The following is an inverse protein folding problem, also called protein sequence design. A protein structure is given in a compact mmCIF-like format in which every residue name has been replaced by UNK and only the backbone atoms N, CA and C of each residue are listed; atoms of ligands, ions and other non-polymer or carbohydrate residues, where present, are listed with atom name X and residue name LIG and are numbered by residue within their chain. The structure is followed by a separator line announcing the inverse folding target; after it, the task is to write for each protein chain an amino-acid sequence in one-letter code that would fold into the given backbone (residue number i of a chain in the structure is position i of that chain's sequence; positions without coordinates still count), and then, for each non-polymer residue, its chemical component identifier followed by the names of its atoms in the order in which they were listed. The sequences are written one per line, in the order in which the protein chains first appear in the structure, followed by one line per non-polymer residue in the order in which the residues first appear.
data_IF_530647605732
#
_entry.id   IF_530647605732
#
_cell.length_a   1.000
_cell.length_b   1.000
_cell.length_c   1.000
_cell.angle_alpha   90.00
_cell.angle_beta   90.00
_cell.angle_gamma   90.00
#
_symmetry.space_group_name_H-M   'P 1'
#
loop_
_entity.id
_entity.type
_entity.pdbx_description
1 polymer ?
#
# COMPACT_ATOMS: atom_id res chain seq x y z
N UNK A 1 27.30 -9.47 -1.88
CA UNK A 1 27.14 -10.55 -1.03
C UNK A 1 26.00 -9.88 -0.27
N UNK A 2 24.78 -9.56 -0.77
CA UNK A 2 23.56 -8.95 0.05
C UNK A 2 23.61 -10.36 1.10
N UNK A 3 23.54 -9.93 2.27
CA UNK A 3 22.61 -11.21 2.78
C UNK A 3 21.71 -11.05 3.04
N UNK A 4 21.05 -11.83 2.94
CA UNK A 4 19.23 -12.17 2.77
C UNK A 4 19.27 -12.21 4.50
N UNK A 5 18.22 -11.13 4.92
CA UNK A 5 17.82 -10.92 6.40
C UNK A 5 16.49 -11.87 5.99
N UNK A 6 16.62 -13.13 6.51
CA UNK A 6 15.89 -14.26 6.76
C UNK A 6 14.88 -13.52 7.87
N UNK A 7 13.93 -12.60 7.45
CA UNK A 7 12.87 -12.15 8.65
C UNK A 7 11.84 -13.16 7.58
N UNK A 8 11.72 -14.34 7.07
CA UNK A 8 10.50 -15.13 7.33
C UNK A 8 10.04 -15.00 8.63
N UNK A 9 9.31 -14.44 8.26
CA UNK A 9 8.03 -14.51 10.09
C UNK A 9 7.64 -16.09 10.16
N UNK A 10 8.17 -17.18 9.74
CA UNK A 10 8.10 -18.29 9.84
C UNK A 10 8.71 -18.92 10.73
N UNK A 11 9.48 -17.98 11.54
CA UNK A 11 9.89 -18.52 12.63
C UNK A 11 9.96 -17.46 14.26
N UNK A 12 9.01 -16.93 14.39
CA UNK A 12 8.73 -16.40 15.26
C UNK A 12 7.37 -17.26 15.54
N UNK A 13 7.43 -18.48 16.87
CA UNK A 13 7.05 -19.28 17.73
C UNK A 13 5.33 -19.16 17.58
N UNK A 14 4.84 -19.25 16.80
CA UNK A 14 3.00 -19.16 17.03
C UNK A 14 2.47 -20.16 17.85
N UNK A 15 2.42 -19.54 19.41
CA UNK A 15 1.14 -20.06 19.72
C UNK A 15 -0.31 -19.75 20.07
N UNK A 16 -0.56 -19.58 19.07
CA UNK A 16 -2.00 -19.05 19.10
C UNK A 16 -2.42 -17.76 19.59
N UNK A 17 -2.07 -17.73 21.03
CA UNK A 17 -2.82 -15.78 21.75
C UNK A 17 -1.64 -15.28 21.47
N UNK A 18 -0.19 -15.81 21.27
CA UNK A 18 1.01 -15.06 21.68
C UNK A 18 1.81 -14.92 20.46
N UNK A 19 2.54 -13.86 19.83
CA UNK A 19 3.90 -14.18 19.35
C UNK A 19 4.77 -13.61 20.25
N UNK A 20 5.67 -14.57 19.95
CA UNK A 20 7.33 -14.75 20.59
C UNK A 20 7.89 -14.22 19.66
N UNK A 21 8.58 -12.82 20.69
CA UNK A 21 9.40 -11.80 19.51
C UNK A 21 10.73 -11.95 19.60
N UNK A 22 11.19 -11.67 18.59
CA UNK A 22 12.82 -11.69 17.71
C UNK A 22 14.00 -11.19 18.52
N UNK A 23 13.60 -10.60 19.40
CA UNK A 23 14.34 -9.95 20.13
C UNK A 23 15.03 -8.91 20.11
N UNK A 24 16.10 -7.67 20.99
CA UNK A 24 16.14 -6.25 20.36
C UNK A 24 17.70 -6.45 19.47
N UNK A 25 17.74 -7.19 19.00
CA UNK A 25 19.25 -7.60 17.92
C UNK A 25 18.96 -6.41 17.01
N UNK A 26 20.17 -6.19 16.14
CA UNK A 26 20.92 -4.97 15.46
C UNK A 26 19.92 -5.68 14.03
N UNK A 27 19.82 -6.60 13.89
CA UNK A 27 19.32 -7.56 12.39
C UNK A 27 17.45 -7.29 12.68
N UNK A 28 17.03 -6.89 13.86
CA UNK A 28 15.61 -6.79 13.71
C UNK A 28 15.51 -5.32 13.65
N UNK A 29 14.08 -5.33 12.63
CA UNK A 29 13.70 -4.10 12.39
C UNK A 29 13.43 -3.44 13.90
N UNK A 30 13.47 -2.44 13.41
CA UNK A 30 13.28 -1.15 15.23
C UNK A 30 11.84 -1.16 15.60
N UNK A 31 11.07 -1.36 14.47
CA UNK A 31 9.32 -1.25 14.99
C UNK A 31 8.99 -2.94 15.48
N UNK A 32 9.81 -3.63 15.17
CA UNK A 32 9.33 -5.24 15.95
C UNK A 32 10.59 -5.39 16.94
N UNK A 33 11.23 -4.35 17.45
CA UNK A 33 12.51 -4.98 18.52
C UNK A 33 11.69 -4.74 19.95
N UNK A 34 11.85 -6.34 20.81
CA UNK A 34 10.93 -6.23 22.05
C UNK A 34 11.50 -7.64 22.52
N UNK A 35 11.65 -7.59 23.74
CA UNK A 35 11.75 -9.08 24.25
C UNK A 35 10.45 -9.79 24.99
N UNK A 36 10.34 -10.76 24.92
CA UNK A 36 9.17 -11.53 25.21
C UNK A 36 8.24 -12.15 24.39
N UNK A 37 6.98 -12.02 24.40
CA UNK A 37 5.81 -12.37 23.90
C UNK A 37 4.71 -11.08 23.64
N UNK A 38 3.99 -10.52 22.96
CA UNK A 38 3.23 -10.25 22.94
C UNK A 38 1.43 -10.60 22.30
N UNK A 39 0.96 -9.81 22.48
CA UNK A 39 -0.94 -10.42 22.19
C UNK A 39 -0.91 -10.49 20.68
N UNK A 40 -1.22 -11.84 20.39
CA UNK A 40 -2.23 -11.99 18.90
C UNK A 40 -3.50 -11.37 18.96
N UNK A 41 -3.64 -10.47 18.43
CA UNK A 41 -5.19 -10.20 18.69
C UNK A 41 -5.95 -10.49 16.96
N UNK A 42 -4.98 -11.27 16.17
CA UNK A 42 -5.50 -11.56 14.54
C UNK A 42 -6.31 -10.09 13.77
N UNK A 43 -5.45 -9.19 13.58
CA UNK A 43 -5.87 -8.51 12.71
C UNK A 43 -6.92 -8.07 11.70
N UNK A 44 -8.05 -7.56 11.19
CA UNK A 44 -8.86 -7.79 10.33
C UNK A 44 -7.85 -6.98 8.64
N UNK A 45 -8.40 -7.88 7.69
CA UNK A 45 -7.65 -7.01 6.85
C UNK A 45 -7.74 -5.73 6.28
N UNK A 46 -9.38 -5.14 6.71
CA UNK A 46 -9.61 -3.87 6.70
C UNK A 46 -8.77 -2.82 7.50
N UNK A 47 -8.26 -3.07 8.63
CA UNK A 47 -7.52 -2.29 9.71
C UNK A 47 -6.55 -2.78 9.21
N UNK A 48 -5.60 -3.82 8.58
CA UNK A 48 -4.22 -3.54 7.48
C UNK A 48 -4.53 -2.87 6.26
N UNK A 49 -5.27 -2.65 5.51
CA UNK A 49 -5.35 -1.69 4.19
C UNK A 49 -5.31 -0.21 4.92
N UNK A 50 -6.31 -0.03 5.90
CA UNK A 50 -6.63 1.16 6.40
C UNK A 50 -4.97 1.74 6.83
N UNK A 51 -4.22 1.00 7.54
CA UNK A 51 -3.12 1.37 8.61
C UNK A 51 -1.89 1.65 6.97
N UNK A 52 -1.72 0.70 5.95
CA UNK A 52 -1.13 1.37 4.91
C UNK A 52 -1.06 2.85 4.68
N UNK A 53 -2.62 2.88 4.12
CA UNK A 53 -2.82 3.97 4.02
C UNK A 53 -3.01 5.23 3.88
N UNK A 54 -2.75 5.03 5.80
CA UNK A 54 -2.51 6.02 6.46
C UNK A 54 -0.79 6.58 6.54
N UNK A 55 -0.15 5.49 6.29
CA UNK A 55 1.45 5.22 6.41
C UNK A 55 1.47 5.53 5.20
N UNK A 56 0.79 5.39 4.06
CA UNK A 56 1.91 6.02 2.79
C UNK A 56 1.66 7.74 2.63
N UNK A 57 -0.13 7.65 3.16
CA UNK A 57 -0.09 9.47 2.90
C UNK A 57 0.82 10.65 4.50
N UNK A 58 1.25 9.56 5.12
CA UNK A 58 2.29 10.47 6.34
C UNK A 58 3.56 10.42 5.68
N UNK A 59 3.54 9.23 4.73
CA UNK A 59 5.33 9.02 4.55
C UNK A 59 5.53 10.49 3.30
N UNK A 60 4.74 9.93 2.51
CA UNK A 60 4.31 11.07 1.20
C UNK A 60 4.61 12.38 1.71
N UNK A 61 3.92 12.77 3.13
CA UNK A 61 3.64 14.16 3.24
C UNK A 61 5.51 14.46 4.05
N UNK A 62 5.78 13.54 4.36
CA UNK A 62 7.13 13.98 5.16
C UNK A 62 8.09 13.91 4.36
N UNK A 63 8.06 12.70 2.95
CA UNK A 63 9.40 13.13 2.02
C UNK A 63 8.99 14.36 1.14
N UNK A 64 7.78 14.88 0.84
CA UNK A 64 7.87 16.25 0.47
C UNK A 64 7.98 17.32 1.05
N UNK A 65 8.52 17.50 2.40
CA UNK A 65 9.50 18.30 2.83
C UNK A 65 10.37 18.41 2.16
N UNK A 66 10.34 20.45 2.37
CA UNK A 66 11.96 20.80 2.03
C UNK A 66 13.15 20.57 2.63
N UNK A 67 14.06 20.19 1.75
CA UNK A 67 15.45 19.50 2.03
C UNK A 67 14.79 18.70 3.47
N UNK A 68 13.88 17.75 3.30
CA UNK A 68 13.58 16.18 3.62
C UNK A 68 14.84 15.13 3.39
N UNK A 69 15.86 14.60 4.32
CA UNK A 69 16.23 13.41 3.62
C UNK A 69 15.18 12.27 3.55
N UNK A 70 14.75 11.89 2.77
CA UNK A 70 13.92 10.39 2.76
C UNK A 70 14.18 9.40 3.44
N UNK A 71 13.72 8.76 4.35
CA UNK A 71 13.61 7.75 5.42
C UNK A 71 13.58 6.75 4.25
N UNK A 72 13.87 5.23 4.75
CA UNK A 72 13.63 3.86 4.37
C UNK A 72 12.24 4.12 4.94
N UNK A 73 11.56 2.69 4.18
CA UNK A 73 10.38 2.44 5.33
C UNK A 73 10.03 2.09 6.36
N UNK A 74 11.18 1.15 6.81
CA UNK A 74 11.29 -0.06 8.07
C UNK A 74 11.39 1.56 8.90
N UNK A 75 12.39 2.49 8.96
CA UNK A 75 12.83 3.31 9.59
C UNK A 75 11.67 4.57 9.94
N UNK A 76 10.88 4.32 8.96
CA UNK A 76 9.90 5.64 8.74
C UNK A 76 8.35 4.85 9.20
N UNK A 77 8.49 3.55 8.93
CA UNK A 77 7.52 2.60 10.03
C UNK A 77 7.47 2.64 11.18
N UNK A 78 8.90 2.70 11.75
CA UNK A 78 8.93 2.59 13.53
C UNK A 78 8.61 4.24 14.21
N UNK A 79 9.26 5.43 13.50
CA UNK A 79 8.98 6.55 13.22
C UNK A 79 7.23 6.73 13.61
N UNK A 80 6.40 6.78 12.89
CA UNK A 80 5.11 6.58 12.55
C UNK A 80 4.32 5.66 13.78
N UNK A 81 4.77 4.68 13.75
CA UNK A 81 4.29 3.79 15.41
C UNK A 81 4.49 4.52 16.36
N UNK A 82 5.83 4.91 16.55
CA UNK A 82 6.18 5.67 17.96
C UNK A 82 5.23 6.81 18.17
N UNK A 83 4.87 7.82 16.93
CA UNK A 83 4.22 8.78 17.35
C UNK A 83 2.90 8.26 17.80
N UNK A 84 2.12 7.01 17.30
CA UNK A 84 1.22 6.50 17.46
C UNK A 84 0.59 6.52 19.11
N UNK A 85 1.92 5.40 19.03
CA UNK A 85 1.29 4.38 20.28
C UNK A 85 2.18 4.89 21.60
N UNK A 86 3.68 5.50 21.20
CA UNK A 86 4.86 5.75 22.25
C UNK A 86 5.42 4.97 23.05
N UNK A 87 5.02 4.09 23.90
CA UNK A 87 5.84 2.93 24.00
C UNK A 87 6.24 1.70 23.20
N UNK A 88 7.47 1.33 23.50
CA UNK A 88 7.93 0.41 22.26
C UNK A 88 6.97 -1.44 22.93
N UNK A 89 6.64 -1.38 23.95
CA UNK A 89 5.47 -2.54 23.98
C UNK A 89 4.24 -2.63 23.39
N UNK A 90 4.08 -1.35 23.16
CA UNK A 90 2.74 -1.19 22.26
C UNK A 90 2.67 -1.04 20.88
N UNK A 91 4.45 -0.35 20.31
CA UNK A 91 4.55 -1.11 19.36
C UNK A 91 4.70 -2.07 18.46
N UNK A 92 5.62 -2.75 19.40
CA UNK A 92 5.88 -4.44 19.01
C UNK A 92 4.74 -5.17 18.67
N UNK A 93 3.84 -4.52 19.94
CA UNK A 93 2.18 -5.49 19.75
C UNK A 93 1.80 -5.11 18.19
N UNK A 94 1.57 -3.88 18.30
CA UNK A 94 1.02 -3.51 16.70
C UNK A 94 1.52 -4.35 15.80
N UNK A 95 3.39 -4.33 15.51
CA UNK A 95 3.93 -4.10 14.63
C UNK A 95 4.07 -6.12 14.13
N UNK A 96 3.77 -6.93 15.00
CA UNK A 96 3.85 -8.01 15.09
C UNK A 96 2.27 -8.40 14.39
N UNK A 97 1.17 -8.19 15.12
CA UNK A 97 -0.14 -8.02 14.81
C UNK A 97 -0.24 -7.98 13.01
N UNK A 98 0.45 -6.57 12.81
CA UNK A 98 0.33 -5.91 11.28
C UNK A 98 1.12 -6.66 10.10
N UNK A 99 2.62 -7.54 10.47
CA UNK A 99 2.98 -8.53 9.71
C UNK A 99 2.04 -9.48 9.67
N UNK A 100 1.73 -10.16 10.58
CA UNK A 100 1.11 -11.27 10.37
C UNK A 100 -0.22 -11.13 9.39
N UNK A 101 -0.73 -10.00 9.63
CA UNK A 101 -2.06 -9.57 8.74
C UNK A 101 -1.36 -9.67 7.32
N UNK A 102 -0.83 -9.00 7.04
CA UNK A 102 -0.08 -8.81 5.89
C UNK A 102 0.18 -9.82 5.13
N UNK A 103 0.84 -11.28 6.30
CA UNK A 103 0.96 -12.35 5.49
C UNK A 103 0.05 -13.53 5.36
N UNK A 104 -1.06 -13.33 6.26
CA UNK A 104 -2.72 -13.73 5.93
C UNK A 104 -3.32 -13.14 4.63
N UNK A 105 -3.04 -12.03 4.42
CA UNK A 105 -3.47 -11.35 3.11
C UNK A 105 -2.66 -11.16 2.05
N UNK A 106 -1.65 -11.89 2.08
CA UNK A 106 -0.98 -11.54 0.58
C UNK A 106 -1.45 -12.49 -0.74
N UNK A 107 -2.57 -12.48 -0.69
CA UNK A 107 -3.26 -12.43 -2.10
C UNK A 107 -4.07 -11.38 -2.41
N UNK A 108 -4.22 -9.96 -1.81
CA UNK A 108 -4.17 -8.73 -1.92
C UNK A 108 -3.36 -8.38 -2.05
N UNK A 109 -3.03 -7.71 -3.51
CA UNK A 109 -2.29 -7.01 -4.61
C UNK A 109 -1.53 -5.89 -3.17
N UNK A 110 -2.50 -5.07 -2.35
CA UNK A 110 -1.54 -3.89 -1.84
C UNK A 110 -1.06 -4.34 -0.45
N UNK A 111 -2.04 -5.51 0.36
CA UNK A 111 -1.32 -6.23 1.69
C UNK A 111 0.39 -6.80 1.19
N UNK A 112 0.54 -7.31 0.00
CA UNK A 112 1.25 -8.17 -0.65
C UNK A 112 3.00 -7.04 -1.12
N UNK A 113 2.25 -6.27 -2.25
CA UNK A 113 3.42 -5.10 -2.66
C UNK A 113 3.80 -4.49 -1.03
N UNK A 114 2.95 -3.56 0.08
CA UNK A 114 3.32 -3.06 1.22
C UNK A 114 4.40 -4.05 2.00
N UNK A 115 4.41 -5.59 1.87
CA UNK A 115 5.00 -6.38 2.53
C UNK A 115 6.52 -6.80 2.18
N UNK A 116 6.34 -6.69 0.85
CA UNK A 116 7.53 -7.03 0.11
C UNK A 116 8.34 -5.59 0.09
N UNK A 117 7.38 -4.12 0.12
CA UNK A 117 8.81 -3.05 0.00
C UNK A 117 8.76 -2.95 1.92
N UNK A 118 8.18 -3.13 2.62
CA UNK A 118 8.31 -3.09 4.10
C UNK A 118 9.78 -3.79 4.64
N UNK A 119 10.18 -4.87 3.92
CA UNK A 119 10.96 -6.01 4.07
C UNK A 119 12.26 -5.93 3.02
N UNK A 120 12.34 -4.94 1.91
CA UNK A 120 13.07 -4.94 1.23
C UNK A 120 13.28 -5.96 -0.18
N UNK A 121 11.89 -6.25 0.05
CA UNK A 121 12.31 -7.44 -1.39
C UNK A 121 12.44 -6.57 -2.06
N UNK A 122 11.25 -5.43 -2.64
CA UNK A 122 10.92 -4.53 -3.36
C UNK A 122 11.05 -3.15 -3.13
N UNK A 123 11.29 -2.40 -4.35
CA UNK A 123 12.08 -1.03 -3.93
C UNK A 123 10.77 -0.46 -4.06
N UNK A 124 10.92 0.84 -2.85
CA UNK A 124 9.49 1.91 -2.94
C UNK A 124 9.56 2.38 -4.21
N UNK A 125 10.46 2.52 -4.66
CA UNK A 125 10.02 3.45 -6.14
C UNK A 125 8.81 2.94 -7.30
N UNK A 126 8.65 1.47 -6.96
CA UNK A 126 7.76 0.68 -7.78
C UNK A 126 6.19 1.59 -7.28
N UNK A 127 6.28 1.50 -5.83
CA UNK A 127 4.59 2.11 -5.29
C UNK A 127 4.27 3.52 -5.91
N UNK A 128 5.47 4.68 -5.32
CA UNK A 128 5.32 5.69 -6.17
C UNK A 128 5.42 5.54 -7.86
N UNK A 129 5.75 5.08 -8.53
CA UNK A 129 5.62 4.97 -9.90
C UNK A 129 4.09 4.82 -9.99
N UNK A 130 3.51 3.17 -9.65
CA UNK A 130 2.11 3.32 -9.98
C UNK A 130 1.25 4.56 -9.07
N UNK A 131 1.43 5.09 -8.25
CA UNK A 131 0.40 6.11 -7.98
C UNK A 131 0.69 7.11 -8.76
N UNK A 132 1.73 7.66 -9.59
CA UNK A 132 1.84 8.51 -10.27
C UNK A 132 1.16 8.10 -11.69
N UNK A 133 1.40 7.12 -12.09
CA UNK A 133 0.46 6.12 -13.25
C UNK A 133 -0.90 6.27 -13.16
N UNK A 134 -1.63 6.17 -11.74
CA UNK A 134 -2.96 6.73 -11.21
C UNK A 134 -3.30 7.93 -11.31
N UNK A 135 -2.43 9.42 -11.22
CA UNK A 135 -2.61 10.27 -10.81
C UNK A 135 -2.57 11.01 -12.19
N UNK A 136 -1.65 10.68 -13.46
CA UNK A 136 -1.37 10.44 -14.67
C UNK A 136 -3.10 10.07 -15.51
N UNK A 137 -3.65 9.17 -15.04
CA UNK A 137 -4.63 8.62 -15.96
C UNK A 137 -6.12 9.47 -15.68
N UNK A 138 -6.22 9.88 -14.10
CA UNK A 138 -7.18 11.01 -13.61
C UNK A 138 -6.78 12.48 -14.04
N UNK A 139 -5.78 12.66 -14.58
CA UNK A 139 -5.25 14.30 -15.49
C UNK A 139 -5.89 14.03 -16.52
N UNK A 140 -6.07 12.60 -17.18
CA UNK A 140 -6.12 12.47 -18.75
C UNK A 140 -7.43 12.45 -18.86
N UNK A 141 -8.17 11.84 -18.01
CA UNK A 141 -9.79 11.77 -17.15
C UNK A 141 -10.63 13.60 -17.32
N UNK A 142 -9.93 14.39 -16.21
CA UNK A 142 -10.33 14.98 -16.44
C UNK A 142 -10.19 15.98 -17.83
N UNK A 143 -9.17 15.77 -18.12
CA UNK A 143 -8.95 16.60 -19.36
C UNK A 143 -10.59 16.25 -20.81
N UNK A 144 -10.71 15.14 -20.52
CA UNK A 144 -11.88 14.54 -20.90
C UNK A 144 -13.53 15.27 -20.74
N UNK A 145 -13.59 15.35 -19.35
CA UNK A 145 -14.05 15.13 -18.53
C UNK A 145 -14.86 16.88 -18.66
N UNK A 146 -13.97 18.01 -18.90
CA UNK A 146 -14.05 19.14 -18.51
C UNK A 146 -14.77 20.14 -19.57
N UNK A 147 -14.38 19.55 -21.15
CA UNK A 147 -15.22 19.83 -22.10
C UNK A 147 -16.69 19.68 -22.32
N UNK A 148 -17.05 18.51 -21.70
CA UNK A 148 -18.21 17.94 -21.61
C UNK A 148 -18.86 18.54 -20.92
N UNK A 149 -18.75 18.87 -19.97
CA UNK A 149 -19.72 19.51 -18.74
C UNK A 149 -19.63 20.89 -18.48
N UNK A 150 -19.27 22.01 -19.76
CA UNK A 150 -18.64 23.22 -19.49
C UNK A 150 -17.87 23.77 -18.76
N UNK A 151 -16.48 22.84 -18.78
CA UNK A 151 -15.56 23.59 -17.78
C UNK A 151 -15.38 23.22 -16.33
N UNK A 152 -16.63 22.63 -15.85
CA UNK A 152 -16.39 21.76 -14.86
C UNK A 152 -16.27 20.24 -14.19
N UNK A 153 -15.40 19.62 -13.39
CA UNK A 153 -14.93 18.40 -13.88
C UNK A 153 -15.76 17.96 -12.67
N UNK A 154 -16.82 17.12 -13.00
CA UNK A 154 -17.20 16.13 -12.67
C UNK A 154 -16.71 14.70 -11.57
N UNK A 155 -16.03 14.63 -11.78
CA UNK A 155 -15.19 12.97 -11.98
C UNK A 155 -15.81 11.87 -12.31
N UNK A 156 -16.27 12.47 -13.71
CA UNK A 156 -17.44 11.07 -14.01
C UNK A 156 -17.36 11.30 -15.28
N UNK A 157 -17.28 10.07 -16.26
CA UNK A 157 -16.90 9.83 -17.83
C UNK A 157 -18.36 8.24 -18.37
N UNK A 158 -18.40 8.79 -19.30
CA UNK A 158 -19.70 7.57 -19.77
C UNK A 158 -18.44 6.66 -19.91
N UNK A 159 -18.70 5.38 -19.99
CA UNK A 159 -17.74 3.99 -19.64
C UNK A 159 -17.04 3.76 -21.42
N UNK A 160 -17.60 4.03 -22.25
CA UNK A 160 -17.09 4.63 -23.75
C UNK A 160 -15.99 5.23 -23.44
N UNK A 161 -15.96 6.32 -23.16
CA UNK A 161 -15.38 7.75 -23.25
C UNK A 161 -14.06 7.16 -22.01
N UNK A 162 -14.40 7.09 -21.49
CA UNK A 162 -13.01 6.23 -20.04
C UNK A 162 -12.36 5.25 -21.17
N UNK A 163 -12.52 4.24 -21.37
CA UNK A 163 -12.66 3.01 -22.53
C UNK A 163 -11.00 3.74 -23.70
N UNK A 164 -12.16 5.33 -24.45
CA UNK A 164 -10.85 5.86 -25.23
C UNK A 164 -9.99 6.05 -24.41
N UNK A 165 -10.21 7.11 -23.35
CA UNK A 165 -9.14 7.39 -22.23
C UNK A 165 -8.12 6.58 -22.34
N UNK A 166 -8.71 4.88 -21.24
CA UNK A 166 -7.66 3.85 -21.38
C UNK A 166 -6.43 3.45 -22.62
N UNK A 167 -7.19 3.18 -23.51
CA UNK A 167 -6.81 2.85 -24.54
C UNK A 167 -5.53 3.93 -25.03
N UNK A 168 -5.81 4.82 -25.02
CA UNK A 168 -4.69 5.95 -25.46
C UNK A 168 -3.43 6.17 -24.18
N UNK A 169 -3.95 6.10 -23.05
CA UNK A 169 -3.03 6.08 -22.02
C UNK A 169 -2.42 5.38 -21.55
N UNK A 170 -3.05 3.50 -22.14
CA UNK A 170 -1.78 2.57 -21.98
C UNK A 170 -1.62 1.63 -24.06
N UNK A 171 -1.23 2.98 -24.57
CA UNK A 171 -0.92 2.13 -25.95
C UNK A 171 -0.21 0.89 -26.28
N UNK A 172 0.58 0.99 -25.23
CA UNK A 172 1.37 -0.67 -24.95
C UNK A 172 1.02 -2.23 -24.44
N UNK A 173 0.08 -1.83 -24.15
CA UNK A 173 -0.71 -3.24 -23.38
C UNK A 173 -1.97 -3.88 -24.44
N UNK A 174 -1.17 -5.21 -24.74
CA UNK A 174 -2.07 -5.90 -25.32
C UNK A 174 -3.64 -6.03 -25.28
N UNK A 175 -4.26 -6.17 -26.49
CA UNK A 175 -5.47 -6.42 -26.34
C UNK A 175 -6.43 -7.16 -25.72
N UNK A 176 -5.59 -8.60 -24.90
CA UNK A 176 -5.97 -9.17 -24.26
C UNK A 176 -5.73 -8.30 -22.88
N UNK A 177 -4.95 -8.03 -22.22
CA UNK A 177 -4.59 -6.98 -20.98
C UNK A 177 -5.81 -5.95 -20.75
N UNK A 178 -6.05 -5.33 -22.04
CA UNK A 178 -7.38 -4.24 -22.22
C UNK A 178 -8.55 -4.74 -21.75
N UNK A 179 -8.92 -6.12 -22.52
CA UNK A 179 -10.14 -6.89 -21.82
C UNK A 179 -9.81 -7.34 -20.93
N UNK A 180 -9.06 -7.90 -19.93
CA UNK A 180 -8.84 -8.24 -18.75
C UNK A 180 -9.35 -6.76 -17.93
N UNK A 181 -8.73 -5.60 -18.39
CA UNK A 181 -8.90 -4.57 -17.10
C UNK A 181 -10.13 -3.90 -17.53
N UNK A 182 -10.83 -4.24 -18.54
CA UNK A 182 -12.15 -3.32 -18.43
C UNK A 182 -13.30 -4.67 -18.23
N UNK A 183 -12.87 -6.05 -17.86
CA UNK A 183 -13.51 -6.70 -17.14
C UNK A 183 -13.96 -6.27 -16.23
N UNK A 184 -12.20 -6.13 -14.90
CA UNK A 184 -12.51 -5.75 -13.71
C UNK A 184 -12.84 -4.67 -13.43
N UNK A 185 -12.79 -3.73 -14.56
CA UNK A 185 -13.61 -2.13 -13.82
C UNK A 185 -14.83 -2.38 -14.25
N UNK A 186 -15.68 -3.37 -14.75
CA UNK A 186 -17.12 -3.70 -14.88
C UNK A 186 -17.39 -4.15 -13.75
N UNK A 187 -16.50 -5.25 -12.99
CA UNK A 187 -16.63 -5.95 -11.72
C UNK A 187 -17.11 -4.63 -10.73
N UNK A 188 -15.97 -3.40 -10.75
CA UNK A 188 -16.20 -2.74 -9.58
C UNK A 188 -16.87 -1.79 -9.77
N UNK A 189 -16.75 -1.44 -11.16
CA UNK A 189 -17.80 -0.13 -11.48
C UNK A 189 -19.11 -0.32 -12.30
N UNK A 190 -20.00 -1.23 -11.53
CA UNK A 190 -21.54 -1.77 -12.91
C UNK A 190 -22.43 -0.82 -13.41
N UNK A 191 -22.15 0.96 -13.83
CA UNK A 191 -22.72 1.60 -13.60
C UNK A 191 -22.24 2.14 -15.61
N UNK A 192 -23.41 2.83 -15.64
CA UNK A 192 -22.95 3.02 -17.14
C UNK A 192 -21.79 4.12 -17.47
N UNK A 193 -22.15 5.03 -16.29
CA UNK A 193 -20.52 6.19 -15.63
C UNK A 193 -19.53 5.75 -15.40
N UNK A 194 -18.31 5.98 -15.39
CA UNK A 194 -17.33 5.46 -14.51
C UNK A 194 -16.98 6.94 -13.94
N UNK A 195 -16.81 6.48 -12.22
CA UNK A 195 -16.61 7.71 -11.23
C UNK A 195 -15.33 7.60 -11.19
N UNK A 196 -14.22 8.00 -12.38
CA UNK A 196 -12.92 7.88 -12.13
C UNK A 196 -12.01 8.43 -11.27
N UNK A 197 -12.27 9.05 -10.29
CA UNK A 197 -12.21 9.81 -8.59
C UNK A 197 -11.74 8.82 -7.71
N UNK A 198 -12.45 7.41 -8.07
CA UNK A 198 -12.62 6.18 -6.92
C UNK A 198 -12.13 5.22 -7.56
N UNK A 199 -10.97 5.76 -8.53
CA UNK A 199 -10.11 4.18 -9.07
C UNK A 199 -8.66 4.68 -7.81
#
# INVERSE_FOLDING_TARGET
QRQRSAIAAGDAGFTGKWFVCQGTGPNVPKFLRFNGKVRNRMMAKRDAEVFIKEFWEHKIKADTRPRAKRQSVADHMHNFMKARFGVQAAIAEFAYNFCDALQRYQSDADCEIFHKILFGELCEDCYHAQMQLIEDLMNACERKDKPEHGGKVLGVLAREQFNAVLNQFLPTKSANDMQVLKQALSYDQPLADIGYRKL
#
